data_IF_860978852059
#
_entry.id   IF_860978852059
#
_cell.length_a   1.000
_cell.length_b   1.000
_cell.length_c   1.000
_cell.angle_alpha   90.00
_cell.angle_beta   90.00
_cell.angle_gamma   90.00
#
_symmetry.space_group_name_H-M   'P 1'
#
loop_
_entity.id
_entity.type
_entity.pdbx_description
1 polymer ?
#
# COMPACT_ATOMS: atom_id res chain seq x y z
N UNK A 1 31.02 6.46 48.34
CA UNK A 1 29.48 6.12 47.02
C UNK A 1 30.04 7.04 45.70
N UNK A 2 29.88 6.55 45.00
CA UNK A 2 30.38 7.17 43.45
C UNK A 2 29.65 8.17 42.97
N UNK A 3 29.45 9.61 43.27
CA UNK A 3 28.87 10.70 42.64
C UNK A 3 28.91 10.63 41.06
N UNK A 4 29.47 9.77 40.41
CA UNK A 4 30.05 9.87 39.03
C UNK A 4 29.08 8.75 38.48
N UNK A 5 29.21 7.62 39.48
CA UNK A 5 27.63 7.00 38.80
C UNK A 5 26.39 7.23 38.53
N UNK A 6 25.84 8.23 39.69
CA UNK A 6 24.39 8.00 39.84
C UNK A 6 24.04 9.81 38.49
N UNK A 7 25.23 10.70 38.39
CA UNK A 7 25.29 11.50 37.65
C UNK A 7 24.54 10.88 36.12
N UNK A 8 25.45 9.93 35.80
CA UNK A 8 25.72 9.22 34.33
C UNK A 8 24.29 8.29 34.38
N UNK A 9 23.49 7.81 35.76
CA UNK A 9 22.23 7.03 35.34
C UNK A 9 21.53 7.88 34.95
N UNK A 10 21.41 9.55 35.56
CA UNK A 10 20.15 10.34 35.87
C UNK A 10 20.14 10.59 34.36
N UNK A 11 21.12 11.31 33.64
CA UNK A 11 21.20 11.52 31.74
C UNK A 11 21.47 10.41 31.36
N UNK A 12 21.45 9.49 31.52
CA UNK A 12 20.61 8.00 30.62
C UNK A 12 19.29 8.05 30.70
N UNK A 13 18.29 8.41 31.82
CA UNK A 13 16.68 8.45 32.32
C UNK A 13 16.45 9.47 31.47
N UNK A 14 17.04 10.81 31.83
CA UNK A 14 16.73 11.84 30.75
C UNK A 14 16.51 11.78 29.22
N UNK A 15 17.69 10.91 28.54
CA UNK A 15 18.40 10.70 27.44
C UNK A 15 16.64 9.65 26.70
N UNK A 16 16.79 8.84 27.48
CA UNK A 16 15.49 7.75 27.31
C UNK A 16 14.06 8.17 27.66
N UNK A 17 13.89 9.22 28.37
CA UNK A 17 12.49 10.09 28.13
C UNK A 17 12.34 11.08 27.15
N UNK A 18 12.95 11.38 26.70
CA UNK A 18 13.23 12.31 25.63
C UNK A 18 13.22 11.60 24.48
N UNK A 19 13.66 10.55 23.87
CA UNK A 19 13.31 9.69 22.65
C UNK A 19 12.33 8.80 22.77
N UNK A 20 11.69 8.66 23.98
CA UNK A 20 10.17 8.11 24.39
C UNK A 20 9.20 9.18 24.20
N UNK A 21 9.74 10.42 24.59
CA UNK A 21 8.32 11.40 23.89
C UNK A 21 9.07 11.92 22.37
N UNK A 22 10.14 11.60 21.99
CA UNK A 22 10.11 12.16 20.04
C UNK A 22 9.51 10.91 19.86
N UNK A 23 9.84 9.78 19.97
CA UNK A 23 8.96 8.40 19.34
C UNK A 23 7.27 8.54 19.49
N UNK A 24 6.66 9.01 20.51
CA UNK A 24 5.29 9.32 20.53
C UNK A 24 4.93 10.48 19.68
N UNK A 25 5.47 11.27 19.74
CA UNK A 25 5.66 12.45 18.93
C UNK A 25 5.46 12.09 17.16
N UNK A 26 6.90 10.70 16.79
CA UNK A 26 6.66 10.77 15.44
C UNK A 26 5.54 9.68 15.03
N UNK A 27 5.31 8.68 15.78
CA UNK A 27 3.75 7.69 15.91
C UNK A 27 2.95 8.66 15.78
N UNK A 28 2.54 9.68 16.56
CA UNK A 28 1.25 10.91 16.44
C UNK A 28 1.56 11.09 14.83
N UNK A 29 2.44 12.05 14.41
CA UNK A 29 2.74 12.59 12.56
C UNK A 29 2.28 11.40 11.54
N UNK A 30 3.11 10.19 12.01
CA UNK A 30 2.54 9.27 10.53
C UNK A 30 1.35 8.61 10.54
N UNK A 31 0.14 8.74 12.11
CA UNK A 31 -0.83 8.72 12.19
C UNK A 31 -1.74 10.04 11.21
N UNK A 32 -1.06 11.06 11.44
CA UNK A 32 -2.06 12.00 11.06
C UNK A 32 -1.55 12.43 9.57
N UNK A 33 0.07 11.29 8.82
CA UNK A 33 -0.14 11.48 7.73
C UNK A 33 -0.44 10.57 6.68
N UNK A 34 -1.04 9.65 7.44
CA UNK A 34 -1.31 8.16 6.64
C UNK A 34 -2.47 8.88 6.25
N UNK A 35 -2.47 8.24 4.68
CA UNK A 35 -3.84 8.86 3.50
C UNK A 35 -5.04 7.98 4.09
N UNK A 36 -6.44 8.86 4.06
CA UNK A 36 -7.46 7.90 4.47
C UNK A 36 -7.51 6.82 3.26
N UNK A 37 -7.22 6.02 3.72
CA UNK A 37 -7.76 4.67 3.11
C UNK A 37 -9.10 4.34 1.98
N UNK A 38 -10.20 4.89 2.66
CA UNK A 38 -10.91 5.14 2.25
C UNK A 38 -11.05 6.28 0.61
N UNK A 39 -10.45 7.26 0.67
CA UNK A 39 -10.02 7.96 -0.02
C UNK A 39 -9.34 7.63 -1.07
N UNK A 40 -7.85 6.69 -0.51
CA UNK A 40 -7.57 5.73 -1.60
C UNK A 40 -8.70 5.28 -2.95
N UNK A 41 -9.19 4.17 -1.89
CA UNK A 41 -10.09 3.58 -2.87
C UNK A 41 -10.79 4.06 -3.63
N UNK A 42 -11.49 5.30 -3.44
CA UNK A 42 -12.27 6.15 -4.11
C UNK A 42 -11.96 6.94 -5.52
N UNK A 43 -10.69 6.73 -5.12
CA UNK A 43 -9.38 7.01 -6.42
C UNK A 43 -9.21 6.17 -7.22
N UNK A 44 -9.99 5.23 -7.26
CA UNK A 44 -9.66 3.87 -8.29
C UNK A 44 -10.09 4.05 -9.26
N UNK A 45 -11.49 4.17 -9.00
CA UNK A 45 -12.23 4.45 -10.27
C UNK A 45 -12.17 6.22 -10.98
N UNK A 46 -11.93 5.96 -12.21
CA UNK A 46 -11.81 7.54 -12.88
C UNK A 46 -12.88 7.61 -13.14
N UNK A 47 -13.59 6.83 -13.81
CA UNK A 47 -14.55 6.93 -15.09
C UNK A 47 -15.92 7.66 -14.27
N UNK A 48 -16.33 8.75 -14.48
CA UNK A 48 -17.36 9.75 -14.26
C UNK A 48 -18.67 9.11 -14.03
N UNK A 49 -18.58 8.02 -14.97
CA UNK A 49 -20.16 7.61 -15.02
C UNK A 49 -20.45 6.79 -13.70
N UNK A 50 -19.04 5.80 -13.37
CA UNK A 50 -19.22 4.53 -12.10
C UNK A 50 -19.05 5.53 -10.64
N UNK A 51 -18.19 6.36 -10.61
CA UNK A 51 -17.85 7.37 -9.50
C UNK A 51 -19.02 7.07 -8.20
N UNK A 52 -20.04 7.47 -8.60
CA UNK A 52 -21.00 7.76 -7.76
C UNK A 52 -21.33 6.10 -7.19
N UNK A 53 -21.57 5.52 -8.21
CA UNK A 53 -21.85 3.67 -7.80
C UNK A 53 -20.86 3.48 -7.06
N UNK A 54 -19.55 3.71 -7.46
CA UNK A 54 -17.71 2.84 -6.51
C UNK A 54 -18.03 3.65 -5.42
N UNK A 55 -18.19 5.15 -4.76
CA UNK A 55 -18.59 5.70 -3.64
C UNK A 55 -19.73 5.43 -2.77
N UNK A 56 -20.14 5.35 -3.15
CA UNK A 56 -21.42 4.01 -2.97
C UNK A 56 -20.30 2.99 -1.53
N UNK A 57 -20.63 2.17 -2.82
CA UNK A 57 -20.17 0.74 -2.25
C UNK A 57 -19.01 0.54 -1.38
N UNK A 58 -17.92 1.55 -1.48
CA UNK A 58 -16.78 2.06 -0.47
C UNK A 58 -17.23 3.02 0.65
N UNK A 59 -18.90 3.45 0.78
CA UNK A 59 -19.06 4.29 1.75
C UNK A 59 -19.54 2.94 2.98
N UNK A 60 -20.43 2.06 2.15
CA UNK A 60 -21.36 0.76 2.92
C UNK A 60 -19.79 -0.40 2.87
N UNK A 61 -18.39 0.07 2.93
CA UNK A 61 -17.59 -0.74 3.80
C UNK A 61 -17.00 -1.90 2.78
N UNK A 62 -17.02 -1.57 1.83
CA UNK A 62 -16.09 -2.22 1.02
C UNK A 62 -14.61 -2.72 0.85
N UNK A 63 -13.75 -1.83 1.60
CA UNK A 63 -12.48 -1.72 2.23
C UNK A 63 -12.29 -2.93 2.92
N UNK A 64 -13.57 -2.81 4.15
CA UNK A 64 -13.62 -3.31 5.23
C UNK A 64 -14.23 -5.20 4.95
N UNK A 65 -15.28 -5.03 4.04
CA UNK A 65 -15.16 -6.31 3.91
C UNK A 65 -14.34 -7.42 3.25
N UNK A 66 -13.34 -6.81 1.66
CA UNK A 66 -12.22 -7.33 1.64
C UNK A 66 -11.46 -7.26 2.32
N UNK A 67 -11.25 -6.68 3.25
CA UNK A 67 -9.80 -7.01 4.14
C UNK A 67 -10.48 -8.06 5.56
N UNK A 68 -11.74 -8.84 5.65
CA UNK A 68 -12.00 -9.32 6.96
C UNK A 68 -12.14 -10.56 5.46
N UNK A 69 -12.32 -10.79 4.41
CA UNK A 69 -12.30 -11.62 3.66
C UNK A 69 -10.68 -12.20 3.60
N UNK A 70 -9.73 -11.23 3.64
CA UNK A 70 -8.05 -11.69 3.36
C UNK A 70 -7.55 -11.88 4.53
N UNK A 71 -7.84 -11.68 5.68
CA UNK A 71 -7.87 -11.86 7.08
C UNK A 71 -8.72 -13.26 7.79
N UNK A 72 -9.72 -13.91 7.23
CA UNK A 72 -9.97 -15.32 7.09
C UNK A 72 -9.44 -16.55 6.00
N UNK A 73 -8.78 -16.30 5.05
CA UNK A 73 -8.03 -16.49 4.16
C UNK A 73 -6.52 -16.61 4.64
N UNK A 74 -5.93 -15.58 5.50
CA UNK A 74 -4.32 -15.16 6.12
C UNK A 74 -4.15 -16.44 6.27
N UNK A 75 -4.46 -17.65 7.37
CA UNK A 75 -3.73 -18.84 7.73
C UNK A 75 -3.87 -19.96 6.79
N UNK A 76 -4.53 -19.74 5.69
CA UNK A 76 -4.13 -20.42 4.19
C UNK A 76 -3.30 -20.41 3.73
N UNK A 77 -3.35 -19.21 3.26
CA UNK A 77 -1.50 -18.45 2.27
C UNK A 77 -0.47 -18.62 3.28
N UNK A 78 -0.25 -18.68 4.28
CA UNK A 78 1.15 -18.44 5.22
C UNK A 78 1.14 -19.89 6.39
N UNK A 79 0.46 -20.44 6.07
CA UNK A 79 0.84 -21.74 7.02
C UNK A 79 -0.06 -22.61 6.64
N UNK A 80 -0.57 -22.93 5.29
CA UNK A 80 -1.15 -24.46 5.05
C UNK A 80 -0.08 -24.69 4.12
N UNK A 81 -0.47 -26.66 4.39
CA UNK A 81 0.70 -27.33 4.20
C UNK A 81 0.38 -27.67 2.62
N UNK A 82 -0.40 -26.61 2.27
CA UNK A 82 -1.26 -26.91 0.69
C UNK A 82 -0.15 -25.55 -0.07
N UNK A 83 0.31 -24.78 0.32
CA UNK A 83 0.98 -23.59 -0.36
C UNK A 83 2.67 -24.57 -0.49
N UNK A 84 3.62 -23.89 -1.53
CA UNK A 84 5.12 -24.21 -1.60
C UNK A 84 5.65 -23.45 -0.95
N UNK A 85 6.62 -24.04 -0.39
CA UNK A 85 7.69 -22.68 0.66
C UNK A 85 7.91 -21.22 -0.05
N UNK A 86 7.92 -21.09 -1.35
CA UNK A 86 8.61 -20.06 -1.95
C UNK A 86 6.98 -19.20 -1.92
N UNK A 87 5.84 -19.89 -2.46
CA UNK A 87 4.61 -18.69 -2.08
C UNK A 87 4.53 -18.31 -0.79
N UNK A 88 4.69 -19.69 0.01
CA UNK A 88 4.83 -19.10 1.60
C UNK A 88 5.30 -17.87 1.98
N UNK A 89 6.32 -17.95 1.05
CA UNK A 89 7.70 -16.71 1.48
C UNK A 89 7.17 -15.33 0.79
N UNK A 90 6.98 -15.39 0.00
CA UNK A 90 6.26 -14.39 -0.85
C UNK A 90 5.12 -13.83 -0.37
N UNK A 91 3.92 -14.80 0.03
CA UNK A 91 3.04 -14.62 0.90
C UNK A 91 3.19 -13.02 2.07
N UNK A 92 3.65 -13.97 3.32
CA UNK A 92 4.29 -13.55 4.16
C UNK A 92 4.82 -12.06 3.87
N UNK A 93 5.51 -11.65 2.82
CA UNK A 93 6.34 -10.73 2.72
C UNK A 93 5.45 -9.69 2.17
N UNK A 94 4.58 -9.67 1.39
CA UNK A 94 3.73 -8.88 0.48
C UNK A 94 2.36 -8.28 1.82
N UNK A 95 1.98 -9.72 2.40
CA UNK A 95 0.84 -9.01 2.79
C UNK A 95 1.34 -8.50 5.03
N UNK A 96 2.66 -8.85 5.07
CA UNK A 96 2.91 -8.49 6.49
C UNK A 96 1.63 -8.90 7.42
N UNK A 97 2.07 -7.97 8.79
CA UNK A 97 1.10 -8.92 9.58
C UNK A 97 -0.49 -7.54 9.56
N UNK A 98 -1.11 -8.69 9.92
CA UNK A 98 -3.19 -7.64 9.73
C UNK A 98 -2.96 -6.74 10.49
N UNK A 99 -3.46 -6.16 10.16
CA UNK A 99 -3.71 -4.55 11.34
C UNK A 99 -2.63 -3.68 10.54
N UNK A 100 -1.30 -4.18 10.10
CA UNK A 100 -0.43 -3.43 9.45
C UNK A 100 -0.65 -2.06 8.60
N UNK A 101 0.19 -1.34 8.53
CA UNK A 101 0.15 -0.66 6.87
C UNK A 101 0.95 -1.26 6.42
N UNK A 102 1.35 -2.38 6.07
CA UNK A 102 1.87 -3.00 5.07
C UNK A 102 0.55 -4.28 4.99
N UNK A 103 -0.51 -4.50 5.73
CA UNK A 103 -1.48 -5.21 5.47
C UNK A 103 -2.44 -4.00 4.50
N UNK A 104 -2.55 -3.33 5.15
CA UNK A 104 -3.87 -2.20 4.58
C UNK A 104 -3.31 -1.87 3.18
N UNK A 105 -1.67 -1.64 2.77
CA UNK A 105 -1.51 -1.63 1.44
C UNK A 105 -1.92 -2.52 0.29
N UNK A 106 -1.46 -3.88 1.05
CA UNK A 106 -1.82 -5.02 0.50
C UNK A 106 -3.31 -5.30 0.15
N UNK A 107 -3.98 -5.08 0.72
CA UNK A 107 -5.86 -4.80 0.30
C UNK A 107 -6.01 -3.80 -0.39
N UNK A 108 -5.68 -2.68 -0.27
CA UNK A 108 -5.49 -1.53 -1.43
C UNK A 108 -4.86 -2.05 -2.74
N UNK A 109 -3.85 -3.48 -2.95
CA UNK A 109 -3.51 -3.69 -4.21
C UNK A 109 -4.78 -4.60 -4.33
N UNK A 110 -5.17 -5.82 -3.71
CA UNK A 110 -6.31 -6.80 -4.04
C UNK A 110 -7.65 -5.90 -4.73
N UNK A 111 -7.83 -4.82 -4.29
CA UNK A 111 -8.75 -3.89 -4.45
C UNK A 111 -8.63 -3.81 -5.57
N UNK A 112 -7.52 -3.15 -5.79
CA UNK A 112 -7.04 -2.55 -7.16
C UNK A 112 -7.44 -3.52 -8.63
N UNK A 113 -6.88 -5.05 -8.15
CA UNK A 113 -6.94 -5.94 -8.73
C UNK A 113 -8.15 -6.01 -8.94
N UNK A 114 -9.06 -6.52 -8.04
CA UNK A 114 -10.75 -7.01 -8.31
C UNK A 114 -11.25 -5.84 -9.10
N UNK A 115 -11.06 -4.77 -8.73
CA UNK A 115 -11.38 -3.57 -10.00
C UNK A 115 -10.76 -3.37 -11.52
N UNK A 116 -9.97 -4.01 -11.39
CA UNK A 116 -9.47 -3.70 -13.05
C UNK A 116 -10.52 -5.03 -13.59
N UNK A 117 -10.24 -5.96 -13.25
CA UNK A 117 -10.96 -7.07 -13.52
C UNK A 117 -12.28 -6.67 -13.59
N UNK A 118 -13.09 -6.06 -12.95
CA UNK A 118 -13.90 -5.46 -13.28
C UNK A 118 -15.81 -6.64 -12.01
N UNK A 119 -14.63 -7.16 -11.35
CA UNK A 119 -15.02 -7.84 -9.97
C UNK A 119 -16.11 -7.27 -9.51
N UNK A 120 -16.03 -5.93 -8.82
CA UNK A 120 -17.10 -5.23 -8.28
C UNK A 120 -18.80 -4.89 -9.09
N UNK A 121 -18.40 -4.94 -10.46
CA UNK A 121 -19.89 -4.53 -11.30
C UNK A 121 -20.83 -5.85 -11.71
N UNK A 122 -21.58 -5.91 -11.16
CA UNK A 122 -22.67 -7.10 -11.31
C UNK A 122 -23.93 -6.49 -11.82
N UNK A 123 -25.21 -7.00 -12.68
CA UNK A 123 -26.22 -6.91 -13.01
C UNK A 123 -26.36 -5.38 -12.85
N UNK A 124 -25.90 -4.03 -13.31
CA UNK A 124 -25.87 -3.12 -13.46
C UNK A 124 -25.25 -2.58 -12.10
N UNK A 125 -25.00 -3.18 -11.32
CA UNK A 125 -24.90 -1.94 -10.22
C UNK A 125 -23.42 -2.67 -9.50
N UNK A 126 -23.09 -1.91 -8.34
CA UNK A 126 -21.35 -1.79 -7.48
C UNK A 126 -21.82 -2.82 -6.44
N UNK A 127 -20.90 -4.13 -6.16
CA UNK A 127 -21.10 -4.69 -5.08
C UNK A 127 -20.04 -4.44 -3.88
N UNK A 128 -20.04 -4.64 -2.98
CA UNK A 128 -19.44 -4.08 -1.57
C UNK A 128 -18.37 -5.50 -1.01
N UNK A 129 -18.69 -6.69 -1.95
CA UNK A 129 -18.23 -7.85 -0.93
C UNK A 129 -18.69 -8.34 0.39
N UNK A 130 -20.05 -7.86 1.00
CA UNK A 130 -20.12 -8.12 1.99
C UNK A 130 -21.01 -9.68 2.17
N UNK A 131 -21.29 -9.85 1.02
CA UNK A 131 -22.39 -11.22 0.58
C UNK A 131 -21.19 -12.21 0.01
N UNK A 132 -20.56 -13.17 1.21
CA UNK A 132 -19.73 -14.27 0.43
C UNK A 132 -20.15 -15.40 0.01
N UNK A 133 -21.58 -15.04 0.26
CA UNK A 133 -22.77 -16.39 -0.55
C UNK A 133 -22.48 -16.70 -2.18
N UNK A 134 -22.49 -15.49 -2.43
CA UNK A 134 -21.95 -14.80 -3.79
C UNK A 134 -20.62 -15.82 -4.66
N UNK A 135 -19.53 -16.10 -3.61
CA UNK A 135 -18.59 -16.05 -4.04
C UNK A 135 -17.25 -15.25 -4.19
N UNK A 136 -17.62 -13.87 -3.39
CA UNK A 136 -16.68 -13.02 -3.04
C UNK A 136 -15.24 -13.54 -2.60
N UNK A 137 -15.75 -14.51 -1.44
CA UNK A 137 -13.89 -14.77 -0.79
C UNK A 137 -13.55 -15.64 -2.09
N UNK A 138 -13.51 -16.80 -2.71
CA UNK A 138 -13.05 -17.18 -3.63
C UNK A 138 -12.23 -16.17 -4.51
N UNK A 139 -13.09 -14.87 -5.22
CA UNK A 139 -12.90 -14.43 -6.47
C UNK A 139 -11.88 -13.29 -5.57
N UNK A 140 -11.83 -13.25 -4.42
CA UNK A 140 -10.51 -13.13 -3.68
C UNK A 140 -9.51 -13.06 -3.55
N UNK A 141 -9.44 -14.76 -2.79
CA UNK A 141 -8.75 -15.73 -3.02
C UNK A 141 -7.88 -15.80 -3.82
N UNK A 142 -8.25 -15.99 -5.11
CA UNK A 142 -8.39 -16.33 -6.48
C UNK A 142 -7.05 -14.75 -7.02
N UNK A 143 -7.58 -13.37 -6.41
CA UNK A 143 -6.70 -12.80 -6.96
C UNK A 143 -5.86 -12.27 -6.05
N UNK A 144 -5.17 -12.41 -5.03
CA UNK A 144 -4.48 -12.94 -3.59
C UNK A 144 -3.39 -13.81 -4.55
N UNK A 145 -3.65 -14.92 -5.06
CA UNK A 145 -2.99 -16.14 -5.54
C UNK A 145 -2.40 -15.64 -6.86
N UNK A 146 -2.84 -14.88 -7.82
CA UNK A 146 -2.34 -14.08 -8.88
C UNK A 146 -1.24 -13.11 -8.62
N UNK A 147 -1.60 -12.19 -7.52
CA UNK A 147 -0.95 -11.32 -7.49
C UNK A 147 0.40 -11.25 -6.19
N UNK A 148 0.20 -12.81 -5.52
CA UNK A 148 1.71 -13.29 -5.35
C UNK A 148 2.84 -14.26 -6.18
N UNK A 149 2.12 -14.45 -7.25
CA UNK A 149 2.71 -15.94 -8.36
C UNK A 149 3.11 -14.62 -9.26
N UNK A 150 2.62 -13.34 -9.66
CA UNK A 150 2.66 -12.44 -10.76
C UNK A 150 3.58 -11.33 -10.02
N UNK A 151 3.87 -11.56 -8.43
CA UNK A 151 4.82 -10.65 -7.89
C UNK A 151 6.46 -10.78 -8.34
N UNK A 152 7.38 -10.22 -9.18
CA UNK A 152 8.30 -10.94 -9.67
C UNK A 152 9.30 -10.82 -8.12
N UNK A 153 10.64 -11.71 -8.41
CA UNK A 153 11.39 -12.07 -7.41
C UNK A 153 12.06 -10.64 -6.92
N UNK A 154 11.60 -9.76 -6.37
CA UNK A 154 12.35 -8.52 -6.28
C UNK A 154 13.28 -8.91 -4.69
N UNK A 155 14.53 -9.37 -4.85
CA UNK A 155 15.18 -9.93 -4.35
C UNK A 155 15.97 -8.34 -4.19
N UNK A 156 15.63 -7.75 -2.98
CA UNK A 156 16.32 -6.20 -2.77
C UNK A 156 17.49 -6.57 -1.64
N UNK A 157 18.47 -6.90 -2.26
CA UNK A 157 19.35 -7.07 -1.04
C UNK A 157 19.53 -6.24 -0.01
N UNK A 158 19.43 -6.25 1.17
CA UNK A 158 19.54 -5.21 2.43
C UNK A 158 21.07 -5.13 2.34
N UNK A 159 20.95 -4.09 1.96
CA UNK A 159 21.83 -2.85 2.90
C UNK A 159 22.46 -1.23 2.07
N UNK A 160 22.12 -0.30 2.16
CA UNK A 160 22.76 0.60 1.92
C UNK A 160 23.98 0.95 3.25
N UNK A 161 25.12 0.63 2.26
CA UNK A 161 26.58 0.82 3.01
C UNK A 161 26.72 2.36 3.03
N UNK A 162 26.51 2.67 3.79
CA UNK A 162 26.79 4.38 4.16
C UNK A 162 28.12 4.70 4.05
N UNK A 163 28.46 5.14 2.82
CA UNK A 163 29.50 5.31 2.58
C UNK A 163 29.94 7.14 3.59
N UNK A 164 31.18 7.20 4.63
CA UNK A 164 31.72 8.17 4.85
C UNK A 164 31.63 9.32 4.21
N UNK A 165 30.71 10.24 4.58
CA UNK A 165 30.50 11.93 3.58
C UNK A 165 32.10 12.49 3.90
N UNK A 166 32.59 12.64 3.28
CA UNK A 166 34.55 13.09 3.17
C UNK A 166 34.08 14.41 2.89
N UNK A 167 33.58 15.62 3.50
CA UNK A 167 34.09 16.76 3.25
C UNK A 167 34.72 17.69 2.98
N UNK A 168 35.06 17.84 1.54
CA UNK A 168 35.70 18.92 1.09
C UNK A 168 34.94 20.00 0.26
N UNK A 169 35.36 21.24 0.21
CA UNK A 169 34.47 22.35 -0.26
C UNK A 169 35.25 22.59 -1.20
N UNK A 170 34.31 22.89 -2.25
CA UNK A 170 34.62 24.00 -3.80
C UNK A 170 33.11 24.73 -4.35
N UNK A 171 33.39 25.99 -4.71
CA UNK A 171 33.04 26.49 -5.34
C UNK A 171 31.54 26.49 -6.06
N UNK A 172 30.28 27.38 -5.98
CA UNK A 172 29.52 27.28 -6.97
C UNK A 172 29.73 27.67 -8.10
N UNK A 173 28.76 27.15 -8.84
CA UNK A 173 28.45 27.94 -10.58
C UNK A 173 26.87 27.35 -10.59
N UNK A 174 26.23 28.60 -10.79
CA UNK A 174 24.52 28.48 -10.93
C UNK A 174 24.22 27.75 -12.33
N UNK A 175 22.95 27.25 -12.25
CA UNK A 175 22.30 26.41 -13.32
C UNK A 175 21.90 27.30 -14.33
N UNK A 176 22.31 27.48 -15.58
CA UNK A 176 21.38 27.86 -16.73
C UNK A 176 19.81 27.31 -16.57
N UNK A 177 18.84 28.28 -17.69
CA UNK A 177 17.67 28.14 -17.48
C UNK A 177 17.30 26.56 -18.10
N UNK A 178 16.31 26.35 -17.52
CA UNK A 178 15.45 24.91 -17.92
C UNK A 178 14.38 25.49 -19.18
N UNK A 179 14.37 24.82 -20.56
CA UNK A 179 13.92 24.96 -21.44
C UNK A 179 12.56 24.15 -21.21
N UNK A 180 11.64 25.49 -21.60
CA UNK A 180 9.71 25.05 -21.65
C UNK A 180 10.01 24.86 -22.75
N UNK A 181 9.48 23.45 -23.14
CA UNK A 181 8.25 22.87 -24.37
C UNK A 181 9.31 21.33 -24.69
N UNK A 182 7.97 20.58 -23.68
CA UNK A 182 8.54 19.22 -24.38
C UNK A 182 7.18 18.32 -24.02
N UNK A 183 5.64 18.62 -24.67
CA UNK A 183 4.60 18.29 -23.79
C UNK A 183 4.38 17.47 -25.64
N UNK A 184 4.43 16.69 -26.44
CA UNK A 184 3.93 16.16 -27.60
C UNK A 184 4.10 14.69 -27.46
N UNK A 185 3.60 14.02 -27.33
CA UNK A 185 3.57 12.54 -27.97
C UNK A 185 2.23 11.77 -27.84
N UNK A 186 1.42 11.33 -28.51
CA UNK A 186 0.30 10.80 -29.35
C UNK A 186 -1.16 11.29 -28.43
N UNK A 187 -1.56 11.85 -29.04
CA UNK A 187 -2.97 11.92 -29.46
C UNK A 187 -3.09 11.32 -31.07
N UNK A 188 -3.67 9.97 -30.66
CA UNK A 188 -3.81 9.88 -32.15
C UNK A 188 -4.81 8.42 -31.53
N UNK A 189 -6.27 8.65 -32.21
CA UNK A 189 -7.42 7.52 -33.01
C UNK A 189 -8.73 8.37 -32.63
N UNK A 190 -9.35 9.01 -32.93
CA UNK A 190 -10.80 9.58 -33.42
C UNK A 190 -11.39 8.97 -34.43
N UNK A 191 -12.01 8.31 -34.31
CA UNK A 191 -13.73 8.03 -34.75
C UNK A 191 -13.46 7.74 -36.11
N UNK A 192 -13.85 6.59 -36.70
CA UNK A 192 -15.02 6.71 -38.11
C UNK A 192 -16.41 6.05 -37.76
N UNK A 193 -17.32 6.60 -37.66
CA UNK A 193 -18.77 6.94 -38.22
C UNK A 193 -19.12 5.91 -38.24
N UNK A 194 -20.63 5.78 -37.52
CA UNK A 194 -21.81 5.45 -37.66
C UNK A 194 -22.45 6.27 -39.20
N UNK A 195 -22.76 5.05 -39.86
CA UNK A 195 -24.38 5.40 -41.02
C UNK A 195 -24.75 4.44 -41.54
N UNK A 196 -26.11 4.01 -41.25
CA UNK A 196 -27.51 3.89 -41.90
C UNK A 196 -27.51 2.39 -41.76
#
# INVERSE_FOLDING_TARGET
>A
MDLSNESAINEMKEIAAYHKEQLAIAEKKIKELQPDVKSLVIAIETRNAYKRGWKKVVDEGLFDNVSNILEECYAYFISSGEMEDEFIAKAKNMMGKIGSLKWQNFTLEVIKYLHKRGSFYCDGEFDNFEDTAGGCDEITQDAVMNLIEESSDSSVPANPTVDPVIVHPSHLSPPSPIDKDSWDYNRGLQSTILQI
#
